data_IF_694591341640
#
_entry.id   IF_694591341640
#
_cell.length_a   1.000
_cell.length_b   1.000
_cell.length_c   1.000
_cell.angle_alpha   90.00
_cell.angle_beta   90.00
_cell.angle_gamma   90.00
#
_symmetry.space_group_name_H-M   'P 1'
#
loop_
_entity.id
_entity.type
_entity.pdbx_description
1 polymer ?
#
# COMPACT_ATOMS: atom_id res chain seq x y z
N UNK A 1 -31.04 -15.27 7.06
CA UNK A 1 -30.57 -13.99 6.17
C UNK A 1 -31.28 -12.47 6.46
N UNK A 2 -30.81 -11.56 7.59
CA UNK A 2 -31.82 -10.64 7.70
C UNK A 2 -31.01 -9.15 6.33
N UNK A 3 -31.75 -8.43 5.71
CA UNK A 3 -31.48 -7.97 4.20
C UNK A 3 -30.13 -7.11 5.16
N UNK A 4 -29.54 -6.78 4.31
CA UNK A 4 -28.50 -6.01 4.60
C UNK A 4 -27.58 -5.82 6.16
N UNK A 5 -27.29 -7.31 6.37
CA UNK A 5 -26.65 -7.31 7.06
C UNK A 5 -25.33 -8.60 6.81
N UNK A 6 -24.22 -8.65 6.98
CA UNK A 6 -23.03 -9.60 6.70
C UNK A 6 -22.92 -9.98 7.98
N UNK A 7 -22.29 -11.11 8.12
CA UNK A 7 -21.80 -12.11 9.30
C UNK A 7 -20.67 -12.26 9.00
N UNK A 8 -19.60 -11.64 9.97
CA UNK A 8 -18.47 -12.39 9.79
C UNK A 8 -17.97 -13.22 11.39
N UNK A 9 -16.73 -13.69 11.14
CA UNK A 9 -16.07 -14.59 12.39
C UNK A 9 -16.18 -13.75 13.58
N UNK A 10 -16.18 -12.38 13.10
CA UNK A 10 -16.03 -11.43 14.52
C UNK A 10 -17.31 -10.28 14.57
N UNK A 11 -17.85 -10.55 14.31
CA UNK A 11 -19.24 -10.16 14.66
C UNK A 11 -20.23 -9.89 13.02
N UNK A 12 -20.95 -8.30 13.22
CA UNK A 12 -21.87 -8.32 11.72
C UNK A 12 -21.62 -6.86 11.19
N UNK A 13 -21.70 -6.68 9.90
CA UNK A 13 -21.61 -5.40 9.35
C UNK A 13 -22.96 -5.19 8.94
N UNK A 14 -23.69 -4.09 8.80
CA UNK A 14 -25.22 -3.56 8.64
C UNK A 14 -24.47 -3.07 7.72
N UNK A 15 -24.62 -2.86 6.22
CA UNK A 15 -24.76 -1.88 4.76
C UNK A 15 -25.41 -0.40 4.98
N UNK A 16 -26.65 -0.86 5.94
CA UNK A 16 -27.44 0.67 6.22
C UNK A 16 -27.07 1.35 7.27
N UNK A 17 -26.08 0.98 8.28
CA UNK A 17 -25.92 1.81 8.70
C UNK A 17 -24.25 2.65 8.15
N UNK A 18 -23.77 2.11 7.65
CA UNK A 18 -22.52 2.27 6.82
C UNK A 18 -22.62 3.54 6.09
N UNK A 19 -23.89 3.04 4.89
CA UNK A 19 -24.45 4.19 4.25
C UNK A 19 -24.42 5.49 5.02
N UNK A 20 -25.64 5.51 5.88
CA UNK A 20 -25.63 6.35 6.82
C UNK A 20 -24.52 7.33 7.29
N UNK A 21 -23.32 6.41 8.21
CA UNK A 21 -22.10 6.83 8.45
C UNK A 21 -21.21 7.72 7.19
N UNK A 22 -21.45 7.44 5.83
CA UNK A 22 -20.98 8.16 5.07
C UNK A 22 -21.78 9.40 4.68
N UNK A 23 -23.30 9.07 4.87
CA UNK A 23 -23.91 10.26 4.07
C UNK A 23 -23.79 11.42 5.20
N UNK A 24 -24.04 11.27 6.43
CA UNK A 24 -23.58 11.87 7.76
C UNK A 24 -22.38 12.77 7.48
N UNK A 25 -21.29 12.37 7.64
CA UNK A 25 -19.78 12.77 7.31
C UNK A 25 -19.96 13.49 6.08
N UNK A 26 -20.55 13.13 4.77
CA UNK A 26 -20.14 13.55 3.42
C UNK A 26 -21.06 15.41 3.98
N UNK A 27 -22.50 15.25 4.86
CA UNK A 27 -23.30 16.30 5.14
C UNK A 27 -22.34 17.36 5.88
N UNK A 28 -21.40 16.59 6.64
CA UNK A 28 -20.62 17.50 7.59
C UNK A 28 -19.56 17.74 6.65
N UNK A 29 -18.95 17.32 6.07
CA UNK A 29 -17.89 18.11 4.60
C UNK A 29 -18.37 19.21 4.25
N UNK A 30 -19.83 18.76 3.64
CA UNK A 30 -20.54 19.96 3.10
C UNK A 30 -20.69 20.96 4.12
N UNK A 31 -21.03 21.09 4.94
CA UNK A 31 -22.03 22.10 6.00
C UNK A 31 -20.24 22.89 6.37
N UNK A 32 -18.95 22.22 6.53
CA UNK A 32 -17.91 22.91 6.79
C UNK A 32 -17.53 23.34 5.46
N UNK A 33 -17.48 22.88 4.62
CA UNK A 33 -17.04 23.84 2.95
C UNK A 33 -18.19 24.72 2.53
N UNK A 34 -19.03 25.06 3.22
CA UNK A 34 -20.26 26.02 2.89
C UNK A 34 -19.97 27.36 3.75
N UNK A 35 -18.86 26.87 4.93
CA UNK A 35 -18.72 28.15 5.87
C UNK A 35 -17.18 28.77 4.54
N UNK A 36 -16.95 27.91 4.32
CA UNK A 36 -15.81 28.84 3.59
C UNK A 36 -16.13 29.67 2.79
N UNK A 37 -14.39 30.92 2.69
CA UNK A 37 -14.43 32.00 2.39
C UNK A 37 -14.69 31.79 0.95
N UNK A 38 -15.80 32.59 0.05
CA UNK A 38 -15.99 32.47 -1.83
C UNK A 38 -15.45 33.58 -2.21
N UNK A 39 -14.83 34.14 -1.50
CA UNK A 39 -14.18 35.86 -2.08
C UNK A 39 -12.80 35.62 -2.22
N UNK A 40 -12.15 34.46 -2.26
CA UNK A 40 -10.66 34.34 -2.34
C UNK A 40 -10.21 34.50 -3.35
N UNK A 41 -8.99 34.91 -3.95
CA UNK A 41 -8.48 35.52 -5.09
C UNK A 41 -8.28 34.00 -5.81
N UNK A 42 -8.61 33.36 -6.78
CA UNK A 42 -8.69 32.51 -7.69
C UNK A 42 -7.16 32.75 -8.40
N UNK A 43 -5.90 31.75 -8.47
CA UNK A 43 -5.06 31.53 -9.39
C UNK A 43 -4.01 32.10 -8.34
N UNK A 44 -3.97 32.57 -7.59
CA UNK A 44 -3.09 33.35 -6.55
C UNK A 44 -3.03 32.18 -5.42
N UNK A 45 -1.93 32.93 -4.42
CA UNK A 45 -1.61 31.94 -3.32
C UNK A 45 -2.69 31.87 -2.28
N UNK A 46 -3.48 32.17 -2.40
CA UNK A 46 -4.82 31.87 -1.18
C UNK A 46 -5.03 30.69 -1.91
N UNK A 47 -5.09 30.11 -3.46
CA UNK A 47 -5.66 28.94 -3.86
C UNK A 47 -4.54 27.39 -3.52
N UNK A 48 -3.46 28.25 -3.18
CA UNK A 48 -2.38 26.94 -3.25
C UNK A 48 -2.67 25.86 -1.90
N UNK A 49 -2.15 25.15 -1.78
CA UNK A 49 -2.16 24.01 -0.70
C UNK A 49 -0.85 25.15 0.33
N UNK A 50 -1.32 25.40 1.38
CA UNK A 50 -0.31 25.99 2.35
C UNK A 50 0.92 24.65 2.68
N UNK A 51 1.74 24.70 2.27
CA UNK A 51 3.45 24.04 2.73
C UNK A 51 4.11 25.18 3.23
N UNK A 52 4.38 25.21 4.47
CA UNK A 52 5.11 25.22 5.79
C UNK A 52 5.71 26.98 4.90
N UNK A 53 5.35 28.13 3.54
CA UNK A 53 5.42 29.02 3.13
C UNK A 53 6.32 29.05 2.11
N UNK A 54 6.87 27.19 1.49
CA UNK A 54 7.84 26.73 0.50
C UNK A 54 6.70 26.79 -0.40
N UNK A 55 7.46 27.58 -1.98
CA UNK A 55 6.58 27.17 -2.90
C UNK A 55 6.29 25.57 -3.08
N UNK A 56 5.17 24.86 -3.23
CA UNK A 56 4.64 23.67 -3.53
C UNK A 56 4.89 23.31 -4.85
N UNK A 57 6.23 21.75 -4.70
CA UNK A 57 6.74 21.55 -6.22
C UNK A 57 5.45 20.78 -6.87
N UNK A 58 5.13 21.27 -7.92
CA UNK A 58 4.39 20.68 -9.06
C UNK A 58 4.21 18.93 -8.86
N UNK A 59 5.49 18.39 -8.83
CA UNK A 59 5.36 16.95 -8.68
C UNK A 59 5.79 16.93 -7.13
N UNK A 60 4.02 16.40 -6.52
CA UNK A 60 4.50 15.99 -5.02
C UNK A 60 5.55 14.50 -4.25
N UNK A 61 6.16 14.01 -5.29
CA UNK A 61 7.56 13.48 -5.07
C UNK A 61 8.34 13.87 -4.58
N UNK A 62 8.92 14.90 -5.04
CA UNK A 62 9.91 15.86 -4.16
C UNK A 62 9.45 16.16 -2.40
N UNK A 63 7.96 16.24 -2.07
CA UNK A 63 7.81 16.26 -0.26
C UNK A 63 7.63 15.04 0.21
N UNK A 64 7.28 14.19 -0.68
CA UNK A 64 7.00 12.51 0.28
C UNK A 64 8.45 12.35 0.58
N UNK A 65 8.44 12.06 1.69
CA UNK A 65 9.41 10.58 2.06
C UNK A 65 9.00 9.59 1.29
N UNK A 66 9.88 8.79 0.77
CA UNK A 66 10.03 7.75 -0.28
C UNK A 66 8.85 6.78 1.05
N UNK A 67 8.00 5.87 0.80
CA UNK A 67 7.93 5.04 1.49
C UNK A 67 8.69 3.59 1.60
N UNK A 68 9.69 3.63 0.33
CA UNK A 68 10.80 2.81 0.52
C UNK A 68 11.39 3.15 1.47
N UNK A 69 11.88 4.27 2.13
CA UNK A 69 12.48 4.73 3.17
C UNK A 69 12.20 4.47 4.77
N UNK A 70 11.21 4.30 4.96
CA UNK A 70 10.03 3.66 6.40
C UNK A 70 10.77 1.97 6.76
N UNK A 71 11.51 1.63 5.93
CA UNK A 71 12.03 0.25 6.10
C UNK A 71 13.56 -0.10 5.68
N UNK A 72 13.91 0.74 5.06
CA UNK A 72 15.35 1.02 4.19
C UNK A 72 16.29 0.13 5.16
N UNK A 73 16.45 0.55 6.49
CA UNK A 73 17.61 -0.06 7.03
C UNK A 73 17.23 -1.65 7.19
N UNK A 74 16.11 -2.34 7.29
CA UNK A 74 15.30 -3.26 7.42
C UNK A 74 15.95 -4.09 5.99
N UNK A 75 15.64 -3.44 4.65
CA UNK A 75 15.74 -3.84 3.40
C UNK A 75 17.20 -3.79 2.92
N UNK A 76 17.78 -2.86 3.37
CA UNK A 76 19.25 -3.08 3.08
C UNK A 76 20.08 -3.81 3.92
N UNK A 77 19.41 -3.97 5.41
CA UNK A 77 20.16 -5.14 6.17
C UNK A 77 19.98 -6.52 5.76
N UNK A 78 19.00 -7.01 5.22
CA UNK A 78 18.70 -8.21 3.88
C UNK A 78 19.17 -7.96 2.52
N UNK A 79 19.10 -7.35 2.05
CA UNK A 79 19.63 -6.99 0.78
C UNK A 79 20.63 -7.87 -0.17
N UNK A 80 21.79 -8.50 0.96
CA UNK A 80 22.61 -9.49 0.83
C UNK A 80 21.54 -10.42 0.17
N UNK A 81 21.18 -11.34 0.85
CA UNK A 81 20.46 -12.51 0.81
C UNK A 81 19.33 -12.51 -0.09
N UNK A 82 18.74 -11.76 -0.16
CA UNK A 82 17.82 -11.22 -1.39
C UNK A 82 18.41 -11.19 -2.53
N UNK A 83 19.28 -10.64 -2.98
CA UNK A 83 20.25 -10.33 -4.11
C UNK A 83 20.28 -12.28 -4.45
N UNK A 84 20.99 -12.84 -3.50
CA UNK A 84 21.48 -14.06 -3.54
C UNK A 84 20.14 -15.02 -3.84
N UNK A 85 19.13 -15.01 -3.53
CA UNK A 85 18.03 -15.53 -3.79
C UNK A 85 17.33 -15.09 -5.02
N UNK A 86 17.20 -13.85 -5.67
CA UNK A 86 17.15 -13.62 -6.78
C UNK A 86 17.98 -13.70 -8.29
N UNK A 87 19.56 -14.36 -8.09
CA UNK A 87 20.21 -14.68 -8.57
C UNK A 87 20.24 -15.83 -8.91
N UNK A 88 18.83 -16.93 -8.36
CA UNK A 88 19.07 -18.03 -8.49
C UNK A 88 17.80 -18.40 -9.68
N UNK A 89 17.05 -16.84 -9.61
CA UNK A 89 15.73 -17.01 -10.61
C UNK A 89 16.61 -16.50 -12.04
N UNK A 90 16.98 -17.30 -12.68
CA UNK A 90 17.49 -16.89 -13.72
C UNK A 90 16.80 -16.96 -14.99
N UNK A 91 15.63 -17.74 -14.88
CA UNK A 91 14.69 -17.99 -16.02
C UNK A 91 15.30 -18.53 -16.93
N UNK A 92 16.61 -19.42 -16.89
CA UNK A 92 16.70 -20.54 -17.99
C UNK A 92 15.84 -21.79 -17.83
N UNK A 93 15.28 -22.48 -18.15
CA UNK A 93 14.69 -24.20 -18.12
C UNK A 93 15.69 -25.06 -17.44
N UNK A 94 17.04 -25.32 -18.06
CA UNK A 94 18.22 -25.79 -17.29
C UNK A 94 17.80 -25.89 -15.98
N UNK A 95 18.29 -24.82 -15.37
CA UNK A 95 19.06 -24.23 -14.57
C UNK A 95 17.54 -24.70 -13.05
N UNK A 96 16.20 -24.27 -13.53
CA UNK A 96 15.85 -25.46 -12.83
C UNK A 96 15.07 -26.86 -12.80
N UNK A 97 15.35 -27.43 -13.92
CA UNK A 97 15.77 -28.85 -14.04
C UNK A 97 16.90 -28.98 -13.56
N UNK A 98 17.89 -28.59 -13.25
CA UNK A 98 18.90 -29.14 -12.81
C UNK A 98 19.04 -29.35 -11.08
N UNK A 99 18.13 -27.99 -10.88
CA UNK A 99 17.47 -27.95 -9.34
C UNK A 99 16.41 -29.28 -9.21
N UNK A 100 15.91 -29.36 -9.63
CA UNK A 100 14.53 -30.45 -9.85
C UNK A 100 15.16 -31.88 -9.43
N UNK A 101 16.47 -32.01 -10.55
CA UNK A 101 17.07 -33.32 -10.12
C UNK A 101 17.96 -33.25 -8.94
N UNK A 102 18.87 -31.77 -8.27
CA UNK A 102 19.62 -32.20 -7.49
C UNK A 102 18.72 -32.00 -6.70
N UNK A 103 17.47 -32.01 -6.28
CA UNK A 103 16.50 -31.77 -4.82
C UNK A 103 15.87 -32.94 -4.40
N UNK A 104 15.67 -34.13 -5.88
CA UNK A 104 14.91 -35.13 -6.12
C UNK A 104 16.07 -36.66 -5.31
N UNK A 105 17.81 -36.48 -5.96
CA UNK A 105 18.44 -36.96 -5.62
C UNK A 105 19.08 -36.90 -4.03
N UNK A 106 18.87 -35.61 -3.70
CA UNK A 106 19.07 -35.45 -2.25
C UNK A 106 18.04 -36.12 -1.21
N UNK A 107 16.75 -35.91 -1.26
CA UNK A 107 15.81 -37.00 -0.71
C UNK A 107 15.58 -38.60 -1.22
N UNK A 108 15.96 -38.64 -2.51
CA UNK A 108 16.25 -40.26 -2.28
C UNK A 108 17.15 -40.67 -1.54
N UNK A 109 18.53 -39.73 -1.41
CA UNK A 109 19.38 -40.30 -0.70
C UNK A 109 18.87 -40.59 1.22
N UNK A 110 18.40 -39.40 1.25
CA UNK A 110 18.06 -39.44 2.76
C UNK A 110 16.66 -40.35 2.94
N UNK A 111 16.09 -40.91 2.49
CA UNK A 111 15.24 -41.85 1.89
C UNK A 111 15.78 -43.19 2.15
N UNK A 112 16.99 -43.26 1.52
CA UNK A 112 17.72 -45.10 1.70
C UNK A 112 18.63 -45.03 2.78
N UNK A 113 18.83 -44.03 3.20
CA UNK A 113 19.96 -43.53 4.97
C UNK A 113 18.62 -44.02 6.10
#
# INVERSE_FOLDING_TARGET
MTIGTVYTGFGFWNVYAWMMFFALGALIVLCIRSTGRSDYEKGTYQDEVFYGGNPVPQNGQDLAVPASSSYWGFTKAIASFYNLLVGVHTGILSDYMGLLIATAAVISILILL
#
